data_IF_946778864277
#
_entry.id   IF_946778864277
#
_cell.length_a   1.000
_cell.length_b   1.000
_cell.length_c   1.000
_cell.angle_alpha   90.00
_cell.angle_beta   90.00
_cell.angle_gamma   90.00
#
_symmetry.space_group_name_H-M   'P 1'
#
loop_
_entity.id
_entity.type
_entity.pdbx_description
1 polymer ?
#
# COMPACT_ATOMS: atom_id res chain seq x y z
N UNK A 1 13.99 -7.25 12.64
CA UNK A 1 14.97 -7.27 11.75
C UNK A 1 15.68 -5.71 12.36
N UNK A 2 16.54 -6.06 12.52
CA UNK A 2 17.76 -4.61 12.61
C UNK A 2 18.00 -3.52 11.69
N UNK A 3 17.67 -2.52 12.35
CA UNK A 3 17.85 -1.26 11.17
C UNK A 3 19.54 -1.45 10.09
N UNK A 4 19.19 -1.20 8.63
CA UNK A 4 20.43 -1.37 7.80
C UNK A 4 21.36 0.35 8.10
N UNK A 5 22.74 -0.04 8.24
CA UNK A 5 23.41 0.84 8.17
C UNK A 5 23.21 2.25 7.18
N UNK A 6 23.20 1.76 6.22
CA UNK A 6 22.69 2.31 5.06
C UNK A 6 21.55 1.84 4.06
N UNK A 7 20.87 2.77 3.80
CA UNK A 7 19.33 2.72 3.17
C UNK A 7 19.89 3.09 1.56
N UNK A 8 19.52 2.58 0.25
CA UNK A 8 19.39 3.55 -0.98
C UNK A 8 17.72 3.18 -1.26
N UNK A 9 17.41 4.97 -1.49
CA UNK A 9 16.02 5.17 -1.74
C UNK A 9 15.49 5.57 -3.37
N UNK A 10 15.49 4.53 -3.95
CA UNK A 10 15.08 4.68 -5.74
C UNK A 10 14.07 5.98 -5.54
N UNK A 11 14.53 7.40 -6.60
CA UNK A 11 13.26 8.09 -6.84
C UNK A 11 12.38 8.00 -7.92
N UNK A 12 12.84 6.81 -8.46
CA UNK A 12 11.74 6.24 -9.95
C UNK A 12 11.02 5.00 -9.02
N UNK A 13 9.97 5.12 -9.27
CA UNK A 13 8.52 4.12 -9.80
C UNK A 13 8.40 3.52 -10.47
N UNK A 14 7.07 2.52 -10.52
CA UNK A 14 6.83 1.52 -11.19
C UNK A 14 6.28 2.34 -12.16
N UNK A 15 6.68 1.96 -13.50
CA UNK A 15 5.48 3.14 -14.37
C UNK A 15 6.22 4.59 -14.73
N UNK A 16 7.58 4.76 -14.20
CA UNK A 16 8.57 6.02 -14.90
C UNK A 16 7.93 7.11 -14.24
N UNK A 17 7.60 6.86 -13.25
CA UNK A 17 7.30 8.47 -12.32
C UNK A 17 8.34 8.45 -11.70
N UNK A 18 8.52 9.83 -12.02
CA UNK A 18 9.79 10.46 -11.70
C UNK A 18 9.76 11.07 -10.06
N UNK A 19 10.10 10.81 -8.90
CA UNK A 19 10.09 11.91 -7.84
C UNK A 19 11.03 12.72 -7.67
N UNK A 20 11.27 14.55 -7.21
CA UNK A 20 11.69 14.77 -6.62
C UNK A 20 12.05 14.91 -4.99
N UNK A 21 13.70 14.87 -4.86
CA UNK A 21 14.12 14.82 -3.39
C UNK A 21 13.73 16.23 -2.91
N UNK A 22 12.85 16.02 -2.10
CA UNK A 22 12.82 17.47 -0.20
C UNK A 22 13.62 17.68 0.39
N UNK A 23 14.56 16.95 0.05
CA UNK A 23 15.95 16.56 1.24
C UNK A 23 17.04 17.09 0.01
N UNK A 24 18.21 17.64 1.08
CA UNK A 24 19.81 17.43 0.59
C UNK A 24 20.69 16.79 1.23
N UNK A 25 21.45 16.70 0.68
CA UNK A 25 22.95 16.10 1.61
C UNK A 25 23.38 16.70 2.54
N UNK A 26 23.46 16.17 3.57
CA UNK A 26 24.02 16.84 4.78
C UNK A 26 22.52 16.94 6.06
N UNK A 27 21.22 16.91 5.01
CA UNK A 27 20.01 16.83 6.34
C UNK A 27 20.18 15.64 6.81
N UNK A 28 19.39 16.11 8.22
CA UNK A 28 18.85 15.23 9.27
C UNK A 28 17.61 14.82 9.19
N UNK A 29 17.14 13.68 9.05
CA UNK A 29 15.46 13.24 8.78
C UNK A 29 15.42 12.67 10.17
N UNK A 30 14.29 12.26 10.48
CA UNK A 30 13.63 11.71 11.42
C UNK A 30 12.37 10.52 10.14
N UNK A 31 12.31 9.29 10.86
CA UNK A 31 11.46 8.24 10.63
C UNK A 31 9.82 8.70 10.20
N UNK A 32 9.98 8.29 9.30
CA UNK A 32 8.37 8.90 8.42
C UNK A 32 8.30 10.07 7.99
N UNK A 33 9.72 11.13 7.99
CA UNK A 33 9.80 12.66 7.72
C UNK A 33 9.50 12.18 5.59
N UNK A 34 8.88 13.34 5.37
CA UNK A 34 8.74 13.13 3.74
C UNK A 34 9.70 13.82 3.52
N UNK A 35 10.38 12.69 2.21
CA UNK A 35 11.86 13.22 1.85
C UNK A 35 11.82 13.02 0.19
N UNK A 36 10.73 12.91 -0.06
CA UNK A 36 10.42 13.02 -1.77
C UNK A 36 8.97 13.35 -2.01
N UNK A 37 8.24 13.84 -3.61
CA UNK A 37 6.85 13.73 -3.85
C UNK A 37 7.22 13.45 -5.43
N UNK A 38 6.36 13.17 -5.75
CA UNK A 38 5.92 12.65 -6.97
C UNK A 38 6.17 14.62 -8.49
N UNK A 39 7.06 14.40 -9.19
CA UNK A 39 7.33 15.51 -10.03
C UNK A 39 5.93 15.96 -11.39
N UNK A 40 5.00 15.20 -11.09
CA UNK A 40 3.77 15.57 -12.00
C UNK A 40 3.09 16.05 -10.90
N UNK A 41 2.87 15.39 -9.61
CA UNK A 41 1.84 16.19 -8.65
C UNK A 41 2.00 17.12 -7.34
N UNK A 42 3.58 17.05 -6.96
CA UNK A 42 4.17 17.48 -6.38
C UNK A 42 3.27 16.88 -4.63
N UNK A 43 2.56 15.91 -5.42
CA UNK A 43 2.36 14.99 -3.24
C UNK A 43 3.43 13.89 -2.98
N UNK A 44 3.38 13.96 -1.44
CA UNK A 44 4.54 13.83 -1.05
C UNK A 44 4.51 11.72 -1.45
N UNK A 45 5.39 11.20 -2.02
CA UNK A 45 5.67 9.81 -2.23
C UNK A 45 6.40 8.70 -1.62
N UNK A 46 7.26 9.21 -1.11
CA UNK A 46 8.30 8.92 -0.13
C UNK A 46 8.70 9.82 1.55
N UNK A 47 8.39 8.27 2.33
CA UNK A 47 9.10 9.02 3.96
C UNK A 47 10.11 8.58 4.02
N UNK A 48 11.23 9.06 4.81
CA UNK A 48 12.55 8.35 5.79
C UNK A 48 12.10 6.99 6.31
N UNK A 49 12.51 5.63 5.76
CA UNK A 49 12.36 4.54 6.73
C UNK A 49 12.55 4.60 8.24
N UNK A 50 13.84 5.07 8.36
CA UNK A 50 14.22 5.49 9.95
C UNK A 50 14.97 6.92 9.85
N UNK A 51 15.18 7.05 10.79
CA UNK A 51 15.87 8.38 11.55
C UNK A 51 17.69 8.17 11.02
N UNK A 52 18.27 9.32 10.81
CA UNK A 52 19.56 9.10 10.40
C UNK A 52 19.92 10.55 9.01
N UNK A 53 20.97 10.76 8.69
CA UNK A 53 21.46 11.79 7.99
C UNK A 53 21.53 11.36 6.17
N UNK A 54 21.08 12.55 5.36
CA UNK A 54 20.99 12.17 4.13
C UNK A 54 22.61 12.48 3.48
N UNK A 55 23.33 11.38 2.95
CA UNK A 55 24.30 11.40 2.69
C UNK A 55 24.86 11.46 1.37
N UNK A 56 23.90 11.32 0.14
CA UNK A 56 24.22 11.66 -1.71
C UNK A 56 22.46 11.50 -1.70
N UNK A 57 22.50 12.03 -2.58
CA UNK A 57 21.80 11.91 -4.00
C UNK A 57 22.08 11.84 -5.48
N UNK A 58 22.16 10.63 -5.92
CA UNK A 58 22.62 10.35 -6.89
C UNK A 58 22.24 9.25 -7.25
N UNK A 59 23.26 8.66 -8.93
CA UNK A 59 22.41 7.18 -9.16
C UNK A 59 22.93 6.12 -8.84
N UNK A 60 22.40 5.29 -8.47
CA UNK A 60 23.01 3.77 -7.93
C UNK A 60 22.09 3.16 -8.85
N UNK A 61 22.79 1.47 -8.50
CA UNK A 61 22.50 0.61 -9.05
C UNK A 61 21.17 -0.04 -8.04
N UNK A 62 20.14 -0.11 -8.91
CA UNK A 62 18.63 -0.71 -8.29
C UNK A 62 18.61 -2.43 -8.45
N UNK A 63 17.44 -2.73 -7.93
CA UNK A 63 17.22 -4.62 -8.06
C UNK A 63 16.15 -3.73 -9.46
N UNK A 64 16.55 -4.28 -10.64
CA UNK A 64 15.74 -4.22 -11.96
C UNK A 64 16.16 -5.28 -13.08
N UNK A 65 15.15 -6.36 -13.38
CA UNK A 65 16.18 -7.02 -14.36
C UNK A 65 16.47 -6.56 -15.25
N UNK A 66 16.70 -5.30 -15.84
CA UNK A 66 17.81 -4.79 -17.07
C UNK A 66 18.58 -3.97 -16.01
N UNK A 67 19.09 -4.35 -14.88
CA UNK A 67 20.32 -3.69 -14.12
C UNK A 67 20.64 -1.90 -13.99
N UNK A 68 19.55 -1.37 -14.28
CA UNK A 68 19.64 0.08 -14.70
C UNK A 68 19.95 0.78 -13.15
N UNK A 69 21.17 1.68 -13.36
CA UNK A 69 21.20 2.91 -12.53
C UNK A 69 19.80 3.65 -12.38
N UNK A 70 19.81 4.30 -11.18
CA UNK A 70 18.45 5.34 -10.54
C UNK A 70 18.67 6.23 -9.77
N UNK A 71 18.71 7.64 -9.99
CA UNK A 71 18.70 8.97 -9.03
C UNK A 71 18.21 7.99 -7.38
N UNK A 72 18.60 8.42 -6.61
CA UNK A 72 18.34 7.33 -5.41
C UNK A 72 18.78 8.42 -4.28
N UNK A 73 18.15 8.68 -2.80
CA UNK A 73 18.56 9.18 -1.97
C UNK A 73 19.14 7.88 -0.81
N UNK A 74 20.35 8.13 -0.38
CA UNK A 74 21.52 7.55 0.32
C UNK A 74 21.17 7.84 1.90
N UNK A 75 20.58 7.53 2.27
CA UNK A 75 19.96 7.67 4.04
C UNK A 75 21.09 6.63 4.87
N UNK A 76 21.73 7.56 5.37
CA UNK A 76 22.77 6.72 6.43
C UNK A 76 21.99 6.68 8.32
N UNK A 77 21.58 5.63 8.47
CA UNK A 77 20.70 5.81 10.01
C UNK A 77 21.57 5.74 11.12
N UNK A 78 20.82 6.72 11.77
CA UNK A 78 21.66 6.86 13.22
C UNK A 78 21.40 5.79 14.43
N UNK A 79 20.76 4.55 13.58
CA UNK A 79 20.62 3.85 14.86
C UNK A 79 19.03 3.75 16.11
N UNK A 80 18.74 5.10 15.80
CA UNK A 80 18.06 5.51 17.08
C UNK A 80 16.39 5.57 16.65
N UNK A 81 16.12 5.08 15.17
CA UNK A 81 14.94 5.11 14.75
C UNK A 81 13.92 6.28 15.43
N UNK A 82 14.26 7.07 15.31
CA UNK A 82 13.80 8.26 16.21
C UNK A 82 12.02 8.47 14.82
N UNK A 83 10.99 9.27 15.57
CA UNK A 83 10.19 9.26 14.52
C UNK A 83 9.61 10.78 14.55
N UNK A 84 9.57 11.20 13.88
CA UNK A 84 8.11 12.44 13.84
C UNK A 84 7.39 12.61 14.92
N UNK A 85 6.72 13.29 15.13
CA UNK A 85 5.50 13.68 16.28
C UNK A 85 4.31 13.00 15.17
N UNK A 86 3.43 12.12 15.80
CA UNK A 86 2.12 12.24 15.41
C UNK A 86 0.98 12.29 15.59
N UNK A 87 0.32 13.28 15.17
CA UNK A 87 -0.99 13.65 16.14
C UNK A 87 -2.17 12.37 15.61
N UNK A 88 -1.91 11.69 16.41
CA UNK A 88 -2.67 10.20 16.37
C UNK A 88 -4.73 10.64 16.30
N UNK A 89 -4.94 10.37 15.50
CA UNK A 89 -6.53 10.28 14.83
C UNK A 89 -7.23 9.29 16.04
N UNK A 90 -8.27 10.12 17.31
CA UNK A 90 -8.80 9.18 17.90
C UNK A 90 -9.48 8.38 17.45
N UNK A 91 -10.64 8.83 16.28
CA UNK A 91 -11.49 8.42 15.77
C UNK A 91 -11.76 8.77 14.41
N UNK A 92 -11.35 7.75 13.19
CA UNK A 92 -10.87 8.02 12.12
C UNK A 92 -12.76 7.97 11.06
N UNK A 93 -13.65 7.65 12.00
CA UNK A 93 -15.02 8.18 11.53
C UNK A 93 -15.73 9.54 11.95
N UNK A 94 -14.63 10.25 12.53
CA UNK A 94 -15.15 11.73 12.60
C UNK A 94 -14.40 12.36 11.38
N UNK A 95 -13.94 11.80 10.48
CA UNK A 95 -13.09 12.69 9.60
C UNK A 95 -14.28 12.31 8.26
N UNK A 96 -14.73 13.51 7.58
CA UNK A 96 -14.92 12.97 6.23
C UNK A 96 -13.95 11.96 5.08
N UNK A 97 -14.87 11.42 4.22
CA UNK A 97 -14.11 11.08 3.14
C UNK A 97 -12.72 11.76 2.35
N UNK A 98 -13.31 12.79 2.08
CA UNK A 98 -12.35 13.49 1.57
C UNK A 98 -10.61 13.79 2.54
N UNK A 99 -10.99 13.94 3.71
CA UNK A 99 -9.56 14.53 5.20
C UNK A 99 -9.30 12.40 4.91
N UNK A 100 -10.00 11.54 4.83
CA UNK A 100 -9.25 10.38 5.17
C UNK A 100 -8.43 9.87 3.72
N UNK A 101 -8.98 10.42 2.39
CA UNK A 101 -8.52 10.65 1.20
C UNK A 101 -7.24 11.35 1.18
N UNK A 102 -6.89 12.16 1.68
CA UNK A 102 -5.77 13.40 1.88
C UNK A 102 -5.06 12.69 2.79
N UNK A 103 -5.01 12.06 4.09
CA UNK A 103 -3.99 11.34 5.02
C UNK A 103 -4.13 10.05 4.57
N UNK A 104 -4.11 9.35 3.46
CA UNK A 104 -3.64 8.46 2.86
C UNK A 104 -2.59 8.31 1.86
N UNK A 105 -3.42 9.72 0.86
CA UNK A 105 -2.15 10.61 0.13
C UNK A 105 -1.01 10.97 0.53
N UNK A 106 -1.13 11.51 1.72
CA UNK A 106 -0.28 12.40 2.74
C UNK A 106 1.00 11.15 3.13
N UNK A 107 0.31 10.07 3.73
CA UNK A 107 1.16 9.26 3.89
C UNK A 107 1.73 8.23 2.78
N UNK A 108 1.66 8.46 2.05
CA UNK A 108 2.01 7.54 0.84
C UNK A 108 1.53 6.37 0.21
N UNK A 109 0.08 6.44 0.69
CA UNK A 109 0.13 4.89 0.72
C UNK A 109 -0.22 3.98 0.02
N UNK A 110 0.36 3.79 -1.43
CA UNK A 110 1.24 3.14 -2.38
C UNK A 110 -0.24 1.36 -2.85
N UNK A 111 -0.80 0.98 -3.80
CA UNK A 111 -0.87 -0.04 -3.76
C UNK A 111 0.65 -0.87 -4.49
N UNK A 112 0.99 -1.78 -3.67
CA UNK A 112 2.51 -2.06 -4.50
C UNK A 112 2.63 -3.89 -5.59
N UNK A 113 1.00 -3.76 -6.00
CA UNK A 113 1.04 -4.81 -6.94
C UNK A 113 1.34 -3.61 -8.27
N UNK A 114 1.81 -4.19 -8.96
CA UNK A 114 2.63 -3.58 -10.50
C UNK A 114 2.36 -2.67 -10.91
N UNK A 115 0.90 -1.85 -10.76
CA UNK A 115 0.48 -1.42 -11.65
C UNK A 115 0.42 0.33 -11.25
N UNK A 116 1.27 0.12 -9.55
CA UNK A 116 1.83 2.00 -9.04
C UNK A 116 1.06 2.60 -9.24
N UNK A 117 -0.45 2.40 -9.24
CA UNK A 117 -1.24 3.81 -8.96
C UNK A 117 -1.69 4.29 -7.99
N UNK A 118 -1.52 5.68 -7.70
CA UNK A 118 -1.54 6.38 -6.19
C UNK A 118 -3.44 5.94 -6.62
N UNK A 119 -3.91 5.59 -4.69
CA UNK A 119 -4.81 5.25 -4.40
C UNK A 119 -5.98 6.85 -4.47
N UNK A 120 -5.18 7.82 -4.23
CA UNK A 120 -6.18 8.74 -4.72
C UNK A 120 -6.91 9.06 -5.69
N UNK A 121 -6.29 8.52 -6.47
CA UNK A 121 -6.84 8.93 -8.18
C UNK A 121 -8.18 8.04 -8.62
N UNK A 122 -8.35 6.98 -7.95
CA UNK A 122 -8.94 6.18 -7.53
C UNK A 122 -10.29 6.20 -6.69
N UNK A 123 -9.66 7.31 -5.62
CA UNK A 123 -10.60 8.09 -4.77
C UNK A 123 -11.45 8.86 -5.27
N UNK A 124 -10.50 9.78 -5.83
CA UNK A 124 -11.19 11.59 -6.70
C UNK A 124 -12.01 11.07 -7.86
N UNK A 125 -11.88 9.94 -8.60
CA UNK A 125 -12.65 9.58 -9.87
C UNK A 125 -13.81 9.93 -9.84
N UNK A 126 -14.77 10.22 -8.44
CA UNK A 126 -16.42 10.46 -8.27
C UNK A 126 -17.32 9.22 -9.05
N UNK A 127 -16.52 8.00 -9.19
CA UNK A 127 -17.21 7.29 -9.28
C UNK A 127 -18.05 6.77 -8.09
N UNK A 128 -18.62 5.84 -8.39
CA UNK A 128 -19.28 4.86 -6.76
C UNK A 128 -18.44 3.96 -6.88
N UNK A 129 -18.22 3.29 -5.50
CA UNK A 129 -17.61 2.31 -5.64
C UNK A 129 -18.56 1.35 -5.10
N UNK A 130 -18.73 0.68 -5.72
CA UNK A 130 -19.63 -1.16 -5.54
C UNK A 130 -18.81 -2.21 -4.01
N UNK A 131 -17.93 -2.00 -4.33
CA UNK A 131 -17.20 -2.85 -3.77
C UNK A 131 -15.54 -2.93 -3.71
N UNK A 132 -15.04 -3.00 -2.46
CA UNK A 132 -13.56 -2.93 -1.82
C UNK A 132 -12.93 -3.73 -1.73
N UNK A 133 -12.07 -4.51 -2.84
CA UNK A 133 -11.59 -6.00 -2.14
C UNK A 133 -10.03 -5.59 -1.53
N UNK A 134 -9.80 -6.50 -0.35
CA UNK A 134 -8.40 -6.59 0.12
C UNK A 134 -8.38 -7.81 -0.11
N UNK A 135 -6.90 -7.96 -1.03
CA UNK A 135 -6.45 -9.03 -1.26
C UNK A 135 -5.39 -9.37 -0.73
N UNK A 136 -5.76 -10.79 -0.11
CA UNK A 136 -4.64 -11.12 0.94
C UNK A 136 -4.24 -12.90 0.32
N UNK A 137 -4.73 -13.02 -0.82
CA UNK A 137 -4.69 -14.36 -1.99
C UNK A 137 -3.39 -13.92 -2.76
N UNK A 138 -2.35 -15.14 -2.72
CA UNK A 138 -1.09 -14.73 -2.83
C UNK A 138 -0.87 -14.93 -4.47
N UNK A 139 -0.07 -13.75 -5.21
CA UNK A 139 -0.15 -13.72 -6.68
C UNK A 139 1.16 -14.77 -7.12
N UNK A 140 1.87 -14.93 -6.11
CA UNK A 140 3.21 -15.44 -6.75
C UNK A 140 3.70 -16.79 -6.21
N UNK A 141 4.11 -17.79 -6.22
CA UNK A 141 4.46 -18.54 -5.42
C UNK A 141 5.77 -18.34 -4.60
N UNK A 142 5.55 -19.29 -3.46
CA UNK A 142 6.49 -18.79 -2.32
C UNK A 142 6.63 -17.29 -1.73
N UNK A 143 5.79 -16.05 -2.27
CA UNK A 143 5.55 -15.15 -1.61
C UNK A 143 4.53 -15.48 -0.07
N UNK A 144 4.87 -15.17 0.67
CA UNK A 144 4.26 -15.42 2.09
C UNK A 144 4.30 -13.93 2.99
N UNK A 145 4.41 -13.07 2.40
CA UNK A 145 4.74 -11.75 3.55
C UNK A 145 2.71 -11.18 3.85
N UNK A 146 1.79 -11.47 3.07
CA UNK A 146 0.66 -11.01 3.21
C UNK A 146 0.12 -12.08 4.39
N UNK A 147 0.33 -13.15 3.80
CA UNK A 147 -0.03 -14.36 5.20
C UNK A 147 0.26 -13.89 6.89
N UNK A 148 1.55 -14.08 6.72
CA UNK A 148 2.41 -13.67 7.77
C UNK A 148 1.51 -12.41 8.18
N UNK A 149 1.62 -11.48 7.51
CA UNK A 149 0.87 -9.91 8.24
C UNK A 149 0.02 -10.15 8.80
N UNK A 150 -1.26 -10.78 8.24
CA UNK A 150 -2.20 -11.66 8.54
C UNK A 150 -2.72 -12.12 10.05
N UNK A 151 -1.55 -12.85 9.87
CA UNK A 151 -1.72 -13.96 11.17
C UNK A 151 -0.99 -13.59 12.32
N UNK A 152 0.07 -12.23 12.30
CA UNK A 152 0.66 -11.44 13.22
C UNK A 152 0.44 -10.31 13.63
N UNK A 153 -0.68 -9.50 12.19
CA UNK A 153 -1.83 -8.05 12.40
C UNK A 153 -2.86 -7.99 12.20
N UNK A 154 -3.65 -9.13 12.03
CA UNK A 154 -4.83 -8.73 11.90
C UNK A 154 -5.68 -7.79 12.00
N UNK A 155 -5.54 -7.40 13.31
CA UNK A 155 -6.90 -6.22 13.28
C UNK A 155 -6.07 -5.07 12.75
N UNK A 156 -5.00 -4.24 13.05
CA UNK A 156 -4.68 -3.36 11.57
C UNK A 156 -4.66 -3.45 10.60
N UNK A 157 -4.94 -4.80 9.61
CA UNK A 157 -5.55 -4.94 8.32
C UNK A 157 -6.86 -4.83 7.95
N UNK A 158 -7.71 -5.22 9.18
CA UNK A 158 -8.98 -4.94 9.39
C UNK A 158 -9.21 -3.48 9.25
N UNK A 159 -8.42 -3.14 10.71
CA UNK A 159 -8.54 -1.42 10.83
C UNK A 159 -8.62 -1.01 9.47
N UNK A 160 -7.05 -1.28 8.92
CA UNK A 160 -7.01 -0.34 7.59
C UNK A 160 -7.97 -0.72 6.29
N UNK A 161 -8.24 -2.17 6.31
CA UNK A 161 -9.51 -2.20 5.56
C UNK A 161 -11.12 -1.10 5.52
N UNK A 162 -10.96 -1.03 7.19
CA UNK A 162 -12.14 0.06 7.05
C UNK A 162 -12.19 1.40 6.91
N UNK A 163 -10.69 1.66 7.06
CA UNK A 163 -10.57 3.03 6.60
C UNK A 163 -10.42 3.29 5.34
N UNK A 164 -9.79 2.78 4.39
CA UNK A 164 -9.91 2.86 3.18
C UNK A 164 -11.50 2.64 2.45
N UNK A 165 -12.50 1.56 3.02
CA UNK A 165 -13.38 1.47 2.93
C UNK A 165 -14.64 3.11 3.03
N UNK A 166 -14.48 3.52 4.30
CA UNK A 166 -14.86 4.42 4.10
C UNK A 166 -14.45 5.95 3.12
N UNK A 167 -13.21 5.70 3.18
CA UNK A 167 -12.46 6.70 2.04
C UNK A 167 -12.94 6.67 1.03
N UNK A 168 -13.15 5.25 0.42
CA UNK A 168 -13.73 5.60 -0.90
C UNK A 168 -15.19 5.19 -0.87
N UNK A 169 -15.53 5.27 0.05
CA UNK A 169 -17.39 4.96 0.38
C UNK A 169 -17.52 4.19 -0.50
N UNK A 170 -17.26 3.20 -0.13
CA UNK A 170 -17.16 1.60 -0.75
C UNK A 170 -18.47 1.00 0.15
N UNK A 171 -19.92 0.35 -0.77
CA UNK A 171 -21.10 0.01 -0.12
C UNK A 171 -20.48 -1.28 0.47
N UNK A 172 -19.82 -1.69 -0.26
CA UNK A 172 -19.53 -3.11 0.29
C UNK A 172 -17.74 -3.46 0.78
N UNK A 173 -17.08 -3.88 1.58
CA UNK A 173 -15.79 -4.41 1.21
C UNK A 173 -15.83 -5.91 2.21
N UNK A 174 -14.64 -6.70 1.78
CA UNK A 174 -14.61 -8.02 1.15
C UNK A 174 -12.63 -8.19 1.07
N UNK A 175 -12.51 -8.67 2.30
CA UNK A 175 -11.34 -9.70 2.99
C UNK A 175 -11.38 -10.59 1.76
N UNK A 176 -10.35 -11.16 0.59
CA UNK A 176 -10.21 -12.64 -0.14
C UNK A 176 -8.72 -13.40 0.45
N UNK A 177 -8.52 -14.77 0.86
CA UNK A 177 -7.60 -15.41 1.25
C UNK A 177 -7.85 -16.12 0.59
N UNK A 178 -6.42 -16.95 0.45
CA UNK A 178 -6.64 -18.58 -0.29
C UNK A 178 -6.92 -19.08 0.79
N UNK A 179 -7.75 -20.64 0.53
CA UNK A 179 -8.44 -20.95 1.47
C UNK A 179 -7.44 -22.25 2.55
N UNK A 180 -6.27 -22.48 1.89
CA UNK A 180 -5.30 -23.19 2.91
C UNK A 180 -4.32 -22.33 3.86
N UNK A 181 -4.53 -20.76 3.97
CA UNK A 181 -4.20 -19.93 5.04
C UNK A 181 -4.63 -20.05 6.13
N UNK A 182 -4.61 -21.09 6.51
CA UNK A 182 -5.73 -21.57 8.09
C UNK A 182 -5.66 -20.81 9.00
N UNK A 183 -4.06 -20.55 9.59
CA UNK A 183 -3.70 -19.84 11.03
C UNK A 183 -4.27 -18.11 10.42
N UNK A 184 -4.08 -17.47 9.10
CA UNK A 184 -4.65 -16.41 9.10
C UNK A 184 -5.93 -15.71 8.80
N UNK A 185 -6.54 -16.97 8.62
CA UNK A 185 -8.02 -17.25 8.12
C UNK A 185 -8.53 -17.33 9.97
N UNK A 186 -7.82 -18.06 10.77
CA UNK A 186 -8.69 -17.99 11.99
C UNK A 186 -8.12 -16.62 12.75
N UNK A 187 -7.24 -16.05 12.76
CA UNK A 187 -6.40 -14.78 13.03
C UNK A 187 -7.65 -13.90 12.86
N UNK A 188 -8.01 -13.45 11.76
CA UNK A 188 -9.23 -12.99 10.50
C UNK A 188 -10.32 -13.08 11.74
N UNK A 189 -10.87 -13.97 11.59
CA UNK A 189 -12.07 -14.57 11.71
C UNK A 189 -12.46 -14.35 13.53
N UNK A 190 -11.54 -14.40 14.21
CA UNK A 190 -10.97 -13.61 15.74
C UNK A 190 -11.22 -12.33 15.04
N UNK A 191 -11.01 -11.60 14.70
CA UNK A 191 -10.37 -10.22 14.85
C UNK A 191 -12.19 -9.94 14.15
N UNK A 192 -12.69 -10.63 13.64
CA UNK A 192 -13.94 -10.16 12.86
C UNK A 192 -15.56 -10.24 13.41
N UNK A 193 -15.30 -10.33 15.03
CA UNK A 193 -16.27 -10.70 15.41
C UNK A 193 -17.23 -9.62 15.63
N UNK A 194 -17.03 -8.45 15.10
CA UNK A 194 -18.15 -7.54 15.04
C UNK A 194 -17.60 -6.52 14.21
N UNK A 195 -17.31 -7.00 12.95
CA UNK A 195 -16.93 -6.29 11.25
C UNK A 195 -17.98 -6.76 10.40
N UNK A 196 -18.34 -5.75 9.77
CA UNK A 196 -19.32 -5.73 8.54
C UNK A 196 -18.27 -6.23 7.26
N UNK A 197 -17.03 -6.61 7.46
CA UNK A 197 -15.89 -7.06 6.56
C UNK A 197 -16.58 -8.72 6.51
N UNK A 198 -16.80 -8.80 4.80
CA UNK A 198 -17.06 -10.17 4.53
C UNK A 198 -15.60 -10.84 4.53
N UNK A 199 -15.36 -12.24 4.36
CA UNK A 199 -14.22 -13.02 4.89
C UNK A 199 -14.78 -13.83 2.97
N UNK A 200 -13.74 -13.78 2.01
CA UNK A 200 -14.03 -14.84 1.03
C UNK A 200 -12.80 -15.62 1.13
N UNK A 201 -13.15 -16.68 1.10
CA UNK A 201 -12.08 -18.32 1.00
C UNK A 201 -12.11 -18.47 -0.60
N UNK A 202 -10.64 -17.98 -1.34
CA UNK A 202 -10.27 -18.38 -2.71
C UNK A 202 -9.72 -19.58 -2.77
N UNK A 203 -10.03 -20.36 -4.01
CA UNK A 203 -9.16 -21.49 -4.08
C UNK A 203 -7.48 -21.09 -4.17
N UNK A 204 -6.21 -21.63 -3.65
CA UNK A 204 -5.43 -21.30 -4.11
C UNK A 204 -4.23 -21.85 -5.27
N UNK A 205 -5.27 -20.89 -6.53
CA UNK A 205 -4.59 -21.31 -7.59
C UNK A 205 -3.93 -20.18 -8.13
N UNK A 206 -2.78 -20.42 -9.18
CA UNK A 206 -2.19 -19.75 -9.62
C UNK A 206 -2.81 -19.25 -10.71
N UNK A 207 -2.77 -17.78 -11.43
CA UNK A 207 -2.68 -17.04 -10.57
C UNK A 207 -4.06 -15.41 -9.84
N UNK A 208 -4.73 -16.68 -8.94
CA UNK A 208 -5.82 -16.04 -8.37
C UNK A 208 -5.91 -14.90 -7.71
N UNK A 209 -4.75 -14.72 -6.95
CA UNK A 209 -4.08 -13.48 -6.18
C UNK A 209 -3.91 -12.10 -7.23
N UNK A 210 -3.73 -12.15 -8.71
CA UNK A 210 -3.57 -11.15 -9.23
C UNK A 210 -4.57 -10.57 -9.55
N UNK A 211 -4.90 -9.32 -9.91
CA UNK A 211 -6.24 -8.23 -9.75
C UNK A 211 -7.14 -8.79 -10.27
N UNK A 212 -7.42 -8.77 -11.64
CA UNK A 212 -8.02 -9.37 -12.62
C UNK A 212 -8.88 -10.65 -12.38
N UNK A 213 -7.62 -11.12 -12.32
CA UNK A 213 -8.53 -13.09 -12.25
C UNK A 213 -9.09 -12.83 -10.63
N UNK A 214 -8.30 -12.17 -9.62
CA UNK A 214 -9.69 -11.98 -8.62
C UNK A 214 -10.56 -11.57 -8.42
N UNK A 215 -10.84 -10.25 -9.18
CA UNK A 215 -12.29 -9.61 -9.49
C UNK A 215 -13.33 -10.51 -9.96
N UNK A 216 -12.56 -11.14 -11.18
CA UNK A 216 -13.14 -11.99 -11.97
C UNK A 216 -14.29 -13.21 -10.88
N UNK A 217 -12.89 -14.12 -10.08
CA UNK A 217 -13.23 -15.30 -8.95
C UNK A 217 -14.51 -15.03 -8.14
N UNK A 218 -14.52 -13.67 -7.25
CA UNK A 218 -15.01 -12.91 -6.52
C UNK A 218 -16.51 -12.47 -7.01
N UNK A 219 -16.37 -12.05 -8.22
CA UNK A 219 -17.68 -11.34 -8.81
C UNK A 219 -18.26 -12.00 -10.09
N UNK A 220 -17.35 -12.90 -10.66
CA UNK A 220 -17.58 -13.56 -11.76
C UNK A 220 -18.23 -12.13 -13.04
N UNK A 221 -17.30 -11.45 -12.66
CA UNK A 221 -17.64 -10.18 -13.87
C UNK A 221 -15.81 -9.51 -14.81
N UNK A 222 -15.77 -9.70 -15.73
CA UNK A 222 -14.69 -9.31 -16.52
C UNK A 222 -14.23 -7.71 -16.29
N UNK A 223 -13.11 -7.70 -15.93
CA UNK A 223 -12.22 -6.39 -16.10
C UNK A 223 -12.16 -6.11 -17.85
N UNK A 224 -13.38 -5.28 -18.86
CA UNK A 224 -12.93 -5.14 -20.23
C UNK A 224 -11.53 -4.99 -20.21
N UNK A 225 -10.70 -5.30 -21.66
CA UNK A 225 -9.84 -4.84 -21.72
C UNK A 225 -9.57 -3.40 -22.10
N UNK A 226 -7.98 -2.78 -21.86
CA UNK A 226 -7.53 -2.04 -21.30
C UNK A 226 -8.52 -0.38 -20.47
N UNK A 227 -9.75 -1.72 -19.61
CA UNK A 227 -10.31 -0.70 -18.35
C UNK A 227 -9.50 -0.86 -17.05
N UNK A 228 -9.63 -0.37 -16.13
CA UNK A 228 -9.63 -0.41 -14.90
C UNK A 228 -11.01 -1.00 -13.84
N UNK A 229 -10.46 -1.62 -12.40
CA UNK A 229 -11.07 -2.52 -11.57
C UNK A 229 -12.74 -1.11 -11.87
N UNK A 230 -11.88 -0.04 -11.06
CA UNK A 230 -12.55 1.76 -11.05
C UNK A 230 -13.39 1.72 -12.23
N UNK A 231 -13.66 1.00 -13.24
CA UNK A 231 -14.72 1.18 -14.16
C UNK A 231 -15.56 0.59 -14.39
N UNK A 232 -16.02 -0.28 -13.97
CA UNK A 232 -16.86 -1.41 -12.83
C UNK A 232 -17.15 -1.22 -11.49
N UNK A 233 -16.66 -0.20 -11.21
CA UNK A 233 -16.99 0.06 -9.73
C UNK A 233 -16.55 -0.64 -8.92
N UNK A 234 -15.71 -0.89 -9.24
CA UNK A 234 -14.32 -2.00 -8.00
C UNK A 234 -12.98 -1.42 -7.75
N UNK A 235 -12.77 -1.50 -6.09
CA UNK A 235 -11.24 -1.30 -5.78
C UNK A 235 -10.80 -2.10 -5.19
N UNK A 236 -9.19 -2.58 -5.65
CA UNK A 236 -9.03 -3.49 -4.92
C UNK A 236 -7.34 -2.99 -4.04
N UNK A 237 -6.89 -3.52 -2.66
CA UNK A 237 -5.65 -3.57 -2.44
C UNK A 237 -5.00 -4.17 -1.92
N UNK A 238 -3.69 -4.69 -1.72
CA UNK A 238 -3.13 -5.67 -1.34
C UNK A 238 -2.94 -5.46 0.19
N UNK A 239 -2.87 -6.56 1.10
CA UNK A 239 -2.82 -6.23 2.61
C UNK A 239 -1.50 -6.23 3.20
#
# INVERSE_FOLDING_TARGET
>A
TPIPRELILPLTKHGSTRSKPLVKPGDKVLKYQAIACSEATGIVDQHAPTSGVIRAIENFAIPSPLNKESMCILLESDGFDAEIDHNAIADYRSLSYLELANLIEEGAIFGLSGEGYINHLKLSSGKAVKLLIINAAESEPYITAGEALLREKAKLVVLGAKILQAACMAERCVIAIDSNKTDAIEALEQTQLNCPIELIKVAPKYPTGSEKQLIQTITSKEVPSGKYPADIGILMHNV
#
